data_IF_827760845122
#
_entry.id   IF_827760845122
#
_cell.length_a   1.000
_cell.length_b   1.000
_cell.length_c   1.000
_cell.angle_alpha   90.00
_cell.angle_beta   90.00
_cell.angle_gamma   90.00
#
_symmetry.space_group_name_H-M   'P 1'
#
loop_
_entity.id
_entity.type
_entity.pdbx_description
1 polymer ?
#
# COMPACT_ATOMS: atom_id res chain seq x y z
N UNK A 1 -7.76 -0.11 7.09
CA UNK A 1 -7.42 -1.73 7.76
C UNK A 1 -8.43 -2.60 7.04
N UNK A 2 -9.68 -2.68 8.55
CA UNK A 2 -10.67 -3.45 7.68
C UNK A 2 -11.62 -3.77 6.42
N UNK A 3 -11.52 -2.16 6.05
CA UNK A 3 -11.87 -2.24 4.62
C UNK A 3 -11.53 -2.79 3.39
N UNK A 4 -9.68 -3.09 3.40
CA UNK A 4 -9.02 -3.33 2.89
C UNK A 4 -8.64 -4.50 2.81
N UNK A 5 -8.81 -5.41 3.64
CA UNK A 5 -8.65 -6.78 3.95
C UNK A 5 -9.43 -7.67 3.30
N UNK A 6 -10.67 -6.98 2.84
CA UNK A 6 -11.65 -8.33 2.14
C UNK A 6 -11.60 -7.73 0.40
N UNK A 7 -10.46 -6.92 0.12
CA UNK A 7 -10.82 -6.33 -1.25
C UNK A 7 -9.43 -7.39 -1.92
N UNK A 8 -9.60 -7.65 -3.27
CA UNK A 8 -8.74 -8.44 -4.08
C UNK A 8 -7.96 -8.14 -5.13
N UNK A 9 -7.53 -7.00 -5.24
CA UNK A 9 -6.77 -6.09 -6.24
C UNK A 9 -6.22 -5.23 -5.51
N UNK A 10 -4.59 -5.40 -5.15
CA UNK A 10 -3.93 -4.80 -4.29
C UNK A 10 -2.66 -3.90 -5.26
N UNK A 11 -2.82 -2.67 -5.03
CA UNK A 11 -1.59 -1.87 -5.68
C UNK A 11 -0.49 -1.05 -4.71
N UNK A 12 0.67 -1.64 -5.00
CA UNK A 12 1.95 -1.37 -4.15
C UNK A 12 2.66 -0.08 -4.84
N UNK A 13 2.83 1.03 -4.13
CA UNK A 13 3.16 2.27 -4.55
C UNK A 13 5.11 2.43 -4.11
N UNK A 14 5.75 1.74 -5.08
CA UNK A 14 7.58 1.84 -5.25
C UNK A 14 7.72 3.77 -5.23
N UNK A 15 8.42 4.18 -4.15
CA UNK A 15 8.98 4.94 -4.22
C UNK A 15 10.65 5.20 -5.30
N UNK A 16 10.51 5.78 -6.41
CA UNK A 16 11.71 6.34 -7.00
C UNK A 16 13.26 7.17 -5.90
N UNK A 17 12.49 8.26 -5.04
CA UNK A 17 14.06 8.51 -4.91
C UNK A 17 14.46 8.34 -3.74
N UNK A 18 15.67 8.75 -3.65
CA UNK A 18 16.74 8.13 -2.53
C UNK A 18 15.93 7.87 -0.68
N UNK A 19 16.41 7.30 -0.57
CA UNK A 19 15.29 7.11 1.14
C UNK A 19 14.37 6.13 0.85
N UNK A 20 13.80 6.18 -0.24
CA UNK A 20 11.97 5.83 -0.61
C UNK A 20 11.96 4.83 -1.09
N UNK A 21 13.27 4.68 -2.23
CA UNK A 21 13.00 2.77 -3.01
C UNK A 21 13.64 2.21 -1.82
N UNK A 22 12.47 1.14 -1.90
CA UNK A 22 12.54 -0.21 -0.79
C UNK A 22 12.51 -1.41 -1.43
N UNK A 23 13.27 -1.95 -2.12
CA UNK A 23 12.85 -3.11 -2.93
C UNK A 23 12.61 -4.49 -2.40
N UNK A 24 13.18 -4.67 -1.28
CA UNK A 24 12.92 -5.86 -0.46
C UNK A 24 11.39 -5.76 0.50
N UNK A 25 11.38 -4.57 0.70
CA UNK A 25 10.15 -4.50 1.67
C UNK A 25 9.09 -4.62 0.67
N UNK A 26 9.20 -4.22 -0.80
CA UNK A 26 8.18 -4.31 -1.56
C UNK A 26 7.71 -5.45 -1.81
N UNK A 27 8.82 -6.39 -2.08
CA UNK A 27 9.17 -7.77 -2.46
C UNK A 27 8.35 -8.40 -1.50
N UNK A 28 8.69 -8.32 -0.28
CA UNK A 28 7.72 -8.74 0.82
C UNK A 28 6.65 -8.30 0.75
N UNK A 29 6.00 -7.44 0.88
CA UNK A 29 4.54 -7.01 0.69
C UNK A 29 3.92 -8.15 -0.66
N UNK A 30 4.50 -7.89 -1.86
CA UNK A 30 4.06 -8.40 -2.60
C UNK A 30 3.77 -10.17 -2.45
N UNK A 31 4.87 -10.40 -2.35
CA UNK A 31 4.45 -12.02 -1.91
C UNK A 31 3.45 -12.17 -0.75
N UNK A 32 3.80 -11.66 0.15
CA UNK A 32 2.54 -11.81 1.45
C UNK A 32 1.31 -11.75 1.16
N UNK A 33 0.81 -10.42 0.34
CA UNK A 33 -0.65 -10.51 -0.08
C UNK A 33 -0.75 -11.30 -1.30
N UNK A 34 0.14 -11.67 -1.86
CA UNK A 34 -0.20 -13.17 -2.87
C UNK A 34 -0.58 -14.19 -2.26
N UNK A 35 0.60 -14.38 -1.19
CA UNK A 35 0.48 -15.66 -0.63
C UNK A 35 -0.89 -15.91 0.34
N UNK A 36 -1.68 -14.78 0.42
CA UNK A 36 -3.09 -14.90 1.25
C UNK A 36 -4.10 -14.22 -0.06
N UNK A 37 -4.03 -15.07 -1.49
CA UNK A 37 -4.49 -15.03 -2.69
C UNK A 37 -5.02 -13.64 -3.12
N UNK A 38 -4.56 -12.92 -2.98
CA UNK A 38 -4.47 -11.29 -3.57
C UNK A 38 -3.69 -10.98 -4.59
N UNK A 39 -4.38 -10.09 -5.74
CA UNK A 39 -3.98 -9.61 -6.74
C UNK A 39 -3.49 -8.89 -6.34
N UNK A 40 -1.67 -8.73 -7.05
CA UNK A 40 -0.88 -7.26 -6.59
C UNK A 40 -0.03 -6.83 -8.32
N UNK A 41 -0.22 -5.52 -7.82
CA UNK A 41 0.21 -4.96 -8.90
C UNK A 41 1.41 -4.10 -8.56
N UNK A 42 2.54 -3.54 -8.82
CA UNK A 42 3.46 -2.38 -8.35
C UNK A 42 4.15 -1.78 -9.24
N UNK A 43 2.92 -0.29 -8.82
CA UNK A 43 3.43 0.90 -9.45
C UNK A 43 4.68 1.63 -8.96
N UNK A 44 6.12 2.12 -9.62
CA UNK A 44 7.02 2.72 -9.39
C UNK A 44 6.37 4.48 -9.71
N UNK A 45 6.48 5.11 -8.45
CA UNK A 45 6.53 6.54 -8.63
C UNK A 45 7.61 7.48 -8.24
N UNK A 46 7.80 8.89 -8.39
CA UNK A 46 8.99 9.57 -7.86
C UNK A 46 8.60 10.61 -6.67
N UNK A 47 6.75 10.74 -6.90
CA UNK A 47 6.05 11.92 -5.84
C UNK A 47 4.67 11.16 -6.09
N UNK A 48 4.38 10.37 -4.80
CA UNK A 48 2.87 10.15 -4.77
C UNK A 48 1.77 10.95 -4.37
N UNK A 49 0.53 11.32 -4.90
CA UNK A 49 -0.30 12.25 -5.23
C UNK A 49 -1.84 11.97 -5.25
N UNK A 50 -2.33 12.15 -4.59
CA UNK A 50 -3.92 11.52 -5.05
C UNK A 50 -4.44 11.36 -6.54
N UNK A 51 -3.72 12.35 -7.31
CA UNK A 51 -4.20 12.43 -9.03
C UNK A 51 -3.30 11.43 -9.44
N UNK A 52 -2.04 11.90 -8.62
CA UNK A 52 -0.76 10.31 -9.36
C UNK A 52 -2.25 8.63 -8.64
N UNK A 53 -2.49 8.94 -7.96
CA UNK A 53 -3.23 7.53 -7.53
C UNK A 53 -4.72 7.22 -8.41
N UNK A 54 -5.29 8.41 -8.84
CA UNK A 54 -6.62 8.20 -9.56
C UNK A 54 -6.51 7.94 -10.47
N UNK A 55 -5.14 8.00 -11.50
CA UNK A 55 -4.95 7.85 -12.62
C UNK A 55 -3.99 6.48 -12.99
N UNK A 56 -4.73 5.55 -11.64
CA UNK A 56 -4.02 3.76 -11.68
C UNK A 56 -4.93 3.28 -11.90
N UNK A 57 -5.08 2.03 -12.64
CA UNK A 57 -6.14 1.32 -13.33
C UNK A 57 -7.37 0.92 -12.47
N UNK A 58 -8.62 1.15 -12.56
CA UNK A 58 -9.85 1.46 -11.88
C UNK A 58 -9.95 0.22 -11.23
N UNK A 59 -9.46 -1.47 -11.49
CA UNK A 59 -9.11 -2.46 -10.83
C UNK A 59 -8.90 -2.54 -9.81
N UNK A 60 -7.41 -1.61 -9.40
CA UNK A 60 -6.96 -1.90 -8.01
C UNK A 60 -8.02 -1.12 -6.98
N UNK A 61 -8.33 -1.85 -6.20
CA UNK A 61 -9.04 -1.35 -5.13
C UNK A 61 -8.27 -0.63 -4.06
N UNK A 62 -7.28 -1.35 -3.24
CA UNK A 62 -6.46 -1.05 -2.33
C UNK A 62 -5.26 -0.42 -3.08
N UNK A 63 -4.27 0.63 -2.09
CA UNK A 63 -3.03 1.08 -2.55
C UNK A 63 -1.87 0.72 -1.10
N UNK A 64 -0.64 0.04 -1.07
CA UNK A 64 0.21 0.09 -0.34
C UNK A 64 1.37 1.23 -0.70
N UNK A 65 1.49 1.93 0.22
CA UNK A 65 1.97 2.94 -0.17
C UNK A 65 3.74 2.94 0.75
N UNK A 66 4.45 2.60 -0.08
CA UNK A 66 6.32 2.42 0.31
C UNK A 66 6.93 3.16 0.83
N UNK A 67 6.85 4.67 0.13
CA UNK A 67 7.39 5.22 -0.25
C UNK A 67 7.51 6.98 1.32
N UNK A 68 6.91 8.16 1.33
CA UNK A 68 6.90 8.59 2.66
C UNK A 68 5.49 8.32 2.81
N UNK A 69 5.88 8.00 4.66
CA UNK A 69 4.36 7.67 5.19
C UNK A 69 3.61 8.79 5.40
N UNK A 70 4.12 10.00 5.18
CA UNK A 70 3.23 11.32 5.40
C UNK A 70 1.97 11.09 4.54
N UNK A 71 1.69 10.12 3.24
CA UNK A 71 1.13 10.78 1.75
C UNK A 71 -0.32 9.86 2.82
N UNK A 72 -0.05 8.34 2.72
CA UNK A 72 -1.45 7.56 3.47
C UNK A 72 -1.70 8.36 4.92
N UNK A 73 -1.13 9.58 5.48
CA UNK A 73 -1.55 9.65 7.33
C UNK A 73 -2.05 11.13 6.72
N UNK A 74 -1.41 11.98 5.97
CA UNK A 74 -1.92 13.32 5.82
C UNK A 74 -2.74 13.77 5.08
N UNK A 75 -3.43 12.99 3.97
CA UNK A 75 -4.81 13.17 2.98
C UNK A 75 -5.22 12.15 2.71
N UNK A 76 -5.34 11.43 3.87
CA UNK A 76 -6.45 10.45 4.38
C UNK A 76 -8.14 10.69 3.53
N UNK A 77 -8.55 11.82 3.80
CA UNK A 77 -9.65 12.17 3.65
C UNK A 77 -9.92 12.36 1.63
N UNK A 78 -8.88 12.42 1.09
CA UNK A 78 -8.85 12.91 0.02
C UNK A 78 -8.82 11.97 -1.06
N UNK A 79 -8.68 10.55 -0.89
CA UNK A 79 -8.55 9.14 -1.22
C UNK A 79 -10.21 8.80 -1.35
N UNK A 80 -10.20 7.71 -2.25
CA UNK A 80 -11.52 7.48 -2.39
C UNK A 80 -11.19 6.16 -2.43
N UNK A 81 -9.82 5.59 -2.27
CA UNK A 81 -9.72 3.88 -2.27
C UNK A 81 -9.23 4.20 -0.91
N UNK A 82 -8.84 2.76 -0.32
CA UNK A 82 -7.99 2.64 0.82
C UNK A 82 -6.68 2.76 0.83
N UNK A 83 -6.07 3.47 1.27
CA UNK A 83 -4.41 4.14 1.00
C UNK A 83 -3.93 3.20 2.54
N UNK A 84 -3.06 2.51 2.53
CA UNK A 84 -2.25 1.79 3.83
C UNK A 84 -1.18 1.98 3.63
N UNK A 85 -0.50 2.32 5.19
CA UNK A 85 1.24 2.09 5.35
C UNK A 85 1.40 0.72 5.11
N UNK A 86 2.97 0.13 5.21
CA UNK A 86 3.41 -1.32 4.77
C UNK A 86 3.45 -1.69 6.60
N UNK A 87 3.25 -1.05 7.49
CA UNK A 87 2.65 -1.42 8.80
C UNK A 87 1.39 -2.03 8.66
N UNK A 88 0.73 -1.35 8.13
CA UNK A 88 -1.07 -1.75 8.08
C UNK A 88 -1.30 -3.09 6.86
N UNK A 89 -0.47 -2.83 6.15
CA UNK A 89 0.00 -3.86 5.04
C UNK A 89 0.14 -5.77 5.55
N UNK A 90 1.46 -5.05 6.75
CA UNK A 90 2.20 -6.27 7.51
C UNK A 90 0.81 -7.02 8.49
N UNK A 91 0.53 -6.26 9.12
CA UNK A 91 -1.10 -6.71 9.85
C UNK A 91 -2.26 -7.05 9.04
N UNK A 92 -2.61 -7.15 7.99
CA UNK A 92 -3.51 -8.07 7.15
C UNK A 92 -2.66 -9.49 6.76
N UNK A 93 -1.62 -8.95 5.84
CA UNK A 93 -0.44 -10.44 5.85
C UNK A 93 -0.15 -11.42 6.70
N UNK A 94 -0.28 -10.88 8.29
CA UNK A 94 -0.09 -11.74 9.65
C UNK A 94 -1.19 -12.33 10.00
N UNK A 95 -2.71 -11.39 9.72
CA UNK A 95 -3.63 -11.61 10.26
C UNK A 95 -3.78 -11.16 11.87
N UNK A 96 -2.42 -10.51 12.27
CA UNK A 96 -2.25 -9.62 13.71
C UNK A 96 -3.07 -8.85 13.62
N UNK A 97 -4.47 -8.64 13.63
CA UNK A 97 -4.94 -7.11 13.56
C UNK A 97 -5.19 -6.28 15.09
N UNK A 98 -5.04 -7.14 16.32
CA UNK A 98 -5.08 -6.14 17.73
C UNK A 98 -4.23 -5.59 17.76
N UNK A 99 -3.11 -5.31 16.95
CA UNK A 99 -1.87 -4.11 17.68
C UNK A 99 -1.75 -3.47 16.02
N UNK A 100 -1.86 -2.21 16.55
CA UNK A 100 -1.35 -1.34 15.46
C UNK A 100 0.20 -1.49 14.83
N UNK A 101 0.30 -1.80 13.96
CA UNK A 101 2.63 -1.62 13.75
C UNK A 101 2.25 0.01 13.04
N UNK A 102 3.17 0.50 13.19
CA UNK A 102 3.43 1.60 12.50
C UNK A 102 3.96 1.55 11.71
N UNK A 103 4.59 2.31 10.51
CA UNK A 103 4.57 2.29 9.14
C UNK A 103 5.98 1.64 9.00
N UNK A 104 6.77 1.23 9.55
CA UNK A 104 8.18 0.88 9.70
C UNK A 104 8.17 -0.08 10.35
#
# INVERSE_FOLDING_TARGET
>A
VFEAKDREVWGIIRGLKLGQNRPTLVNFLKRGLEGIGKKVYVFTNRIVTVDALRNLPNEVEVFVVTSCPRVPVDDVYNFEKPVLTPGEAKMIISGELDNYIFPW
#
